data_IF_336329838761
#
_entry.id   IF_336329838761
#
_cell.length_a   1.000
_cell.length_b   1.000
_cell.length_c   1.000
_cell.angle_alpha   90.00
_cell.angle_beta   90.00
_cell.angle_gamma   90.00
#
_symmetry.space_group_name_H-M   'P 1'
#
loop_
_entity.id
_entity.type
_entity.pdbx_description
1 polymer ?
#
# COMPACT_ATOMS: atom_id res chain seq x y z
N UNK A 1 -3.41 10.84 -3.55
CA UNK A 1 -3.03 10.14 -4.49
C UNK A 1 -4.03 9.44 -5.21
N UNK A 2 -3.69 9.43 -6.71
CA UNK A 2 -4.37 8.74 -7.93
C UNK A 2 -3.64 7.75 -8.67
N UNK A 3 -4.14 6.93 -9.27
CA UNK A 3 -3.50 6.23 -10.67
C UNK A 3 -2.55 6.50 -11.16
N UNK A 4 -1.07 5.83 -11.01
CA UNK A 4 -0.31 6.79 -11.77
C UNK A 4 1.14 7.02 -11.03
N UNK A 5 0.74 7.74 -9.17
CA UNK A 5 1.54 8.16 -8.70
C UNK A 5 2.12 6.80 -7.73
N UNK A 6 3.14 7.36 -7.42
CA UNK A 6 4.02 6.38 -6.56
C UNK A 6 4.15 6.93 -5.24
N UNK A 7 3.74 5.86 -4.55
CA UNK A 7 3.20 5.79 -2.85
C UNK A 7 4.35 5.02 -2.10
N UNK A 8 4.65 4.90 -0.93
CA UNK A 8 5.40 4.29 0.03
C UNK A 8 4.42 4.07 1.43
N UNK A 9 3.85 3.37 1.41
CA UNK A 9 3.17 2.80 2.47
C UNK A 9 3.45 1.91 3.58
N UNK A 10 2.93 2.65 4.89
CA UNK A 10 3.98 1.44 5.75
C UNK A 10 3.39 0.96 6.39
N UNK A 11 3.26 -0.48 6.63
CA UNK A 11 2.82 -1.34 6.68
C UNK A 11 2.91 -1.84 7.85
N UNK A 12 1.96 -2.09 8.71
CA UNK A 12 2.86 -2.79 10.24
C UNK A 12 2.00 -4.69 9.93
N UNK A 13 3.61 -5.36 10.22
CA UNK A 13 3.82 -6.84 9.72
C UNK A 13 4.10 -7.14 11.15
N UNK A 14 3.21 -8.50 11.14
CA UNK A 14 3.53 -9.23 12.84
C UNK A 14 3.87 -10.80 12.05
N UNK A 15 4.56 -11.03 12.97
CA UNK A 15 5.84 -12.25 12.43
C UNK A 15 5.85 -12.93 13.98
N UNK A 16 4.89 -13.57 14.69
CA UNK A 16 5.05 -14.53 15.46
C UNK A 16 4.54 -13.22 16.36
N UNK A 17 5.50 -13.17 17.74
CA UNK A 17 5.11 -12.04 18.96
C UNK A 17 6.28 -11.23 18.56
N UNK A 18 6.63 -10.50 17.37
CA UNK A 18 6.79 -9.30 16.76
C UNK A 18 6.70 -8.57 15.93
N UNK A 19 5.87 -6.96 16.19
CA UNK A 19 5.22 -6.17 15.39
C UNK A 19 6.68 -5.43 14.69
N UNK A 20 6.53 -4.97 13.35
CA UNK A 20 7.35 -4.30 12.85
C UNK A 20 6.75 -3.53 11.38
N UNK A 21 7.11 -2.49 11.32
CA UNK A 21 6.64 -1.89 9.81
C UNK A 21 7.29 -1.90 8.93
N UNK A 22 6.80 -2.27 7.49
CA UNK A 22 7.65 -2.54 6.62
C UNK A 22 6.86 -1.84 5.57
N UNK A 23 7.92 -1.07 4.98
CA UNK A 23 7.73 -0.44 3.43
C UNK A 23 6.97 -1.10 2.15
N UNK A 24 6.06 -0.50 2.06
CA UNK A 24 5.31 -1.43 0.64
C UNK A 24 5.20 0.01 0.14
N UNK A 25 6.76 0.19 -1.42
CA UNK A 25 6.36 0.92 -2.26
C UNK A 25 6.20 0.71 -3.41
N UNK A 26 5.18 1.31 -4.37
CA UNK A 26 5.17 0.99 -5.65
C UNK A 26 4.21 2.10 -6.39
N UNK A 27 3.60 1.91 -7.72
CA UNK A 27 2.46 2.50 -8.41
C UNK A 27 1.59 2.11 -7.83
N UNK A 28 0.44 3.68 -7.66
CA UNK A 28 -0.66 2.98 -7.12
C UNK A 28 -1.25 2.93 -8.85
N UNK A 29 -2.12 1.62 -9.35
CA UNK A 29 -3.27 1.54 -10.48
C UNK A 29 -4.58 1.33 -10.04
N UNK A 30 -4.94 1.70 -9.30
CA UNK A 30 -6.42 1.74 -9.08
C UNK A 30 -6.90 2.45 -7.84
N UNK A 31 -7.72 2.96 -7.31
CA UNK A 31 -8.26 3.34 -6.46
C UNK A 31 -10.28 2.53 -6.84
N UNK A 32 -10.67 2.52 -5.94
CA UNK A 32 -12.08 1.84 -6.11
C UNK A 32 -12.92 1.88 -4.52
N UNK A 33 -14.28 1.83 -4.76
CA UNK A 33 -15.17 1.89 -3.62
C UNK A 33 -15.11 3.39 -3.08
N UNK A 34 -16.19 3.36 -1.86
CA UNK A 34 -15.95 4.71 -1.48
C UNK A 34 -16.29 4.62 0.40
N UNK A 35 -16.24 5.62 0.81
CA UNK A 35 -16.46 5.74 2.12
C UNK A 35 -15.46 4.71 3.00
N UNK A 36 -16.21 4.07 4.01
CA UNK A 36 -15.33 3.21 4.77
C UNK A 36 -14.75 1.98 3.79
N UNK A 37 -15.54 1.27 2.54
CA UNK A 37 -15.02 0.33 1.88
C UNK A 37 -14.04 0.79 0.86
N UNK A 38 -13.39 2.11 0.76
CA UNK A 38 -12.45 2.95 -0.25
C UNK A 38 -11.16 1.70 -0.24
N UNK A 39 -10.62 1.71 -1.24
CA UNK A 39 -9.36 0.77 -0.98
C UNK A 39 -8.62 1.72 -2.24
N UNK A 40 -7.17 0.92 -2.62
CA UNK A 40 -6.25 1.56 -3.48
C UNK A 40 -5.44 0.13 -3.53
N UNK A 41 -5.09 0.26 -4.91
CA UNK A 41 -3.97 -0.95 -5.24
C UNK A 41 -2.78 -0.61 -5.44
N UNK A 42 -1.31 -0.53 -5.11
CA UNK A 42 -0.02 -0.88 -5.70
C UNK A 42 0.51 -1.83 -6.06
N UNK A 43 1.15 -1.76 -6.83
CA UNK A 43 2.16 -2.83 -7.56
C UNK A 43 3.65 -2.22 -7.47
N UNK A 44 4.46 -3.30 -7.76
CA UNK A 44 5.80 -3.35 -8.23
C UNK A 44 6.47 -4.46 -8.30
N UNK A 45 7.27 -4.58 -8.61
CA UNK A 45 8.57 -5.00 -8.83
C UNK A 45 9.29 -5.76 -7.76
N UNK A 46 9.20 -6.88 -7.34
CA UNK A 46 9.63 -7.41 -6.35
C UNK A 46 10.16 -9.11 -6.14
N UNK A 47 11.69 -9.13 -6.72
CA UNK A 47 12.84 -10.11 -6.86
C UNK A 47 12.34 -10.90 -8.45
N UNK A 48 11.90 -9.46 -9.88
CA UNK A 48 11.52 -9.97 -10.77
C UNK A 48 10.15 -10.25 -10.80
N UNK A 49 9.49 -10.60 -9.88
CA UNK A 49 8.12 -11.09 -10.13
C UNK A 49 7.16 -9.34 -9.90
N UNK A 50 6.09 -9.65 -10.66
CA UNK A 50 4.88 -8.42 -10.53
C UNK A 50 4.22 -8.96 -8.84
N UNK A 51 3.98 -8.03 -7.67
CA UNK A 51 3.67 -8.04 -6.53
C UNK A 51 2.69 -7.16 -6.82
N UNK A 52 1.18 -7.24 -6.52
CA UNK A 52 0.04 -6.27 -6.24
C UNK A 52 -0.25 -6.41 -4.89
N UNK A 53 -0.95 -5.47 -4.08
CA UNK A 53 -1.88 -5.49 -3.06
C UNK A 53 -2.48 -4.42 -3.18
N UNK A 54 -3.31 -4.99 -2.25
CA UNK A 54 -4.90 -3.75 -2.10
C UNK A 54 -5.02 -3.54 -0.74
N UNK A 55 -5.22 -2.40 -0.38
CA UNK A 55 -4.85 -1.66 0.91
C UNK A 55 -6.21 -0.54 1.03
N UNK A 56 -6.64 -1.37 1.87
CA UNK A 56 -8.10 -0.05 2.42
C UNK A 56 -7.98 1.14 3.12
N UNK A 57 -7.93 1.71 2.63
CA UNK A 57 -7.92 3.69 3.33
C UNK A 57 -7.88 3.43 4.53
N UNK A 58 -8.57 3.15 5.08
CA UNK A 58 -8.66 2.87 6.80
C UNK A 58 -8.34 1.99 7.22
N UNK A 59 -7.38 0.67 7.03
CA UNK A 59 -6.82 -0.40 7.52
C UNK A 59 -5.77 0.11 8.72
N UNK A 60 -6.62 -0.74 9.94
CA UNK A 60 -5.85 -0.61 10.95
C UNK A 60 -3.96 -1.03 10.83
N UNK A 61 -3.84 -1.51 9.77
CA UNK A 61 -2.43 -1.77 9.76
C UNK A 61 -1.35 -0.76 9.05
N UNK A 62 -2.33 -0.06 8.45
CA UNK A 62 -1.36 0.98 7.64
C UNK A 62 -1.03 2.37 8.42
N UNK A 63 0.05 2.76 8.84
CA UNK A 63 0.34 3.06 9.39
C UNK A 63 0.28 4.81 9.05
N UNK A 64 0.42 4.74 7.67
CA UNK A 64 0.76 6.12 6.95
C UNK A 64 1.23 5.83 5.10
N UNK A 65 0.59 6.77 4.43
CA UNK A 65 0.64 6.53 3.05
C UNK A 65 1.44 7.89 2.51
N UNK A 66 2.36 7.99 1.70
CA UNK A 66 3.52 9.09 0.95
C UNK A 66 3.56 8.77 -0.21
N UNK A 67 3.44 10.07 -1.17
CA UNK A 67 3.68 9.94 -1.97
C UNK A 67 5.06 10.50 -2.49
N UNK A 68 5.77 9.36 -3.01
CA UNK A 68 7.25 9.65 -3.78
C UNK A 68 7.42 10.32 -4.89
N UNK A 69 6.16 10.30 -5.36
CA UNK A 69 6.30 10.96 -7.22
C UNK A 69 4.96 10.77 -7.69
N UNK A 70 4.88 11.88 -8.50
CA UNK A 70 3.17 12.03 -9.06
C UNK A 70 3.92 11.81 -10.69
#
# INVERSE_FOLDING_TARGET
>A
FQPGDTVRVQVRVTEGTRTRVQAYEGVVIARAGAGFQENFTVRKISYGEGVERVFPVFSPMVEGVEIVRR
#
